data_IF_856333125113
#
_entry.id   IF_856333125113
#
_cell.length_a   1.000
_cell.length_b   1.000
_cell.length_c   1.000
_cell.angle_alpha   90.00
_cell.angle_beta   90.00
_cell.angle_gamma   90.00
#
_symmetry.space_group_name_H-M   'P 1'
#
loop_
_entity.id
_entity.type
_entity.pdbx_description
1 polymer ?
#
# COMPACT_ATOMS: atom_id res chain seq x y z
N UNK A 1 -15.64 11.53 -23.62
CA UNK A 1 -16.55 11.27 -22.34
C UNK A 1 -15.46 11.54 -21.17
N UNK A 2 -15.76 11.40 -19.88
CA UNK A 2 -14.74 12.02 -19.00
C UNK A 2 -14.34 10.86 -18.08
N UNK A 3 -15.40 9.56 -18.12
CA UNK A 3 -14.76 8.11 -17.65
C UNK A 3 -14.83 7.55 -19.14
N UNK A 4 -13.69 6.47 -18.65
CA UNK A 4 -13.34 5.59 -20.04
C UNK A 4 -13.57 4.28 -19.52
N UNK A 5 -14.67 3.84 -20.07
CA UNK A 5 -14.88 1.54 -19.29
C UNK A 5 -13.54 0.69 -19.60
N UNK A 6 -13.08 1.16 -19.93
CA UNK A 6 -12.08 0.72 -20.38
C UNK A 6 -10.48 0.84 -19.00
N UNK A 7 -10.81 2.11 -18.62
CA UNK A 7 -9.67 2.49 -17.20
C UNK A 7 -10.28 1.81 -16.08
N UNK A 8 -9.18 0.69 -15.88
CA UNK A 8 -9.22 -0.02 -14.21
C UNK A 8 -9.30 1.05 -13.11
N UNK A 9 -8.54 1.99 -13.64
CA UNK A 9 -8.32 3.64 -12.35
C UNK A 9 -9.41 4.08 -12.01
N UNK A 10 -10.25 4.19 -12.49
CA UNK A 10 -11.71 4.75 -12.47
C UNK A 10 -12.42 3.93 -10.72
N UNK A 11 -12.10 2.97 -10.70
CA UNK A 11 -12.54 2.09 -9.85
C UNK A 11 -13.94 1.67 -9.56
N UNK A 12 -15.03 1.56 -10.87
CA UNK A 12 -16.56 1.17 -11.32
C UNK A 12 -15.60 -0.55 -11.67
N UNK A 13 -16.88 -1.31 -11.46
CA UNK A 13 -16.38 -2.42 -12.09
C UNK A 13 -17.67 -2.80 -13.09
N UNK A 14 -18.73 -2.40 -13.78
CA UNK A 14 -19.41 -2.15 -14.47
C UNK A 14 -19.58 -1.16 -15.47
N UNK A 15 -19.28 -1.72 -16.98
CA UNK A 15 -19.23 -0.14 -17.73
C UNK A 15 -21.17 0.48 -18.18
N UNK A 16 -21.97 -0.70 -17.61
CA UNK A 16 -23.59 0.02 -17.18
C UNK A 16 -23.24 1.18 -16.28
N UNK A 17 -22.58 1.17 -15.44
CA UNK A 17 -22.70 2.14 -14.73
C UNK A 17 -21.74 3.47 -14.81
N UNK A 18 -20.43 2.79 -15.09
CA UNK A 18 -19.59 4.01 -15.82
C UNK A 18 -20.56 4.72 -16.68
N UNK A 19 -21.37 4.27 -17.88
CA UNK A 19 -22.36 4.79 -18.72
C UNK A 19 -22.74 5.34 -18.69
N UNK A 20 -23.83 5.37 -17.12
CA UNK A 20 -24.96 6.02 -16.54
C UNK A 20 -23.83 7.33 -15.91
N UNK A 21 -23.10 7.06 -14.99
CA UNK A 21 -22.40 8.49 -14.41
C UNK A 21 -21.93 9.31 -15.45
N UNK A 22 -21.52 8.88 -16.38
CA UNK A 22 -20.82 9.71 -17.78
C UNK A 22 -22.03 10.55 -18.43
N UNK A 23 -23.37 9.64 -18.24
CA UNK A 23 -24.65 10.06 -18.89
C UNK A 23 -25.00 11.53 -17.97
N UNK A 24 -25.13 11.49 -17.00
CA UNK A 24 -25.87 11.93 -15.63
C UNK A 24 -24.45 13.24 -15.61
N UNK A 25 -23.15 12.82 -15.71
CA UNK A 25 -22.13 14.18 -15.79
C UNK A 25 -22.43 15.13 -16.78
N UNK A 26 -22.66 14.77 -17.99
CA UNK A 26 -22.73 14.99 -19.40
C UNK A 26 -23.75 16.12 -19.25
N UNK A 27 -24.78 16.13 -18.67
CA UNK A 27 -26.10 17.14 -18.47
C UNK A 27 -26.19 18.59 -18.64
N UNK A 28 -24.69 18.82 -17.95
CA UNK A 28 -23.89 19.98 -18.02
C UNK A 28 -22.69 19.92 -17.57
N UNK A 29 -22.13 21.05 -18.94
CA UNK A 29 -20.24 21.17 -19.67
C UNK A 29 -19.64 20.85 -17.87
N UNK A 30 -20.10 21.71 -16.98
CA UNK A 30 -19.56 21.61 -15.57
C UNK A 30 -19.24 20.42 -15.15
N UNK A 31 -20.25 19.46 -15.36
CA UNK A 31 -19.49 18.09 -14.85
C UNK A 31 -18.63 17.47 -15.08
N UNK A 32 -18.18 17.12 -16.91
CA UNK A 32 -17.31 16.55 -17.48
C UNK A 32 -15.90 17.36 -16.94
N UNK A 33 -15.56 18.98 -17.05
CA UNK A 33 -14.82 19.96 -16.50
C UNK A 33 -14.45 19.39 -15.24
N UNK A 34 -15.23 19.74 -14.04
CA UNK A 34 -15.22 19.21 -13.04
C UNK A 34 -14.00 17.99 -12.77
N UNK A 35 -14.95 17.16 -13.58
CA UNK A 35 -14.02 15.88 -13.00
C UNK A 35 -12.62 16.03 -13.57
N UNK A 36 -12.25 16.28 -14.52
CA UNK A 36 -11.07 16.61 -15.70
C UNK A 36 -9.90 17.66 -14.60
N UNK A 37 -10.46 18.90 -14.70
CA UNK A 37 -9.70 19.63 -13.36
C UNK A 37 -9.61 19.28 -12.55
N UNK A 38 -10.02 18.34 -11.50
CA UNK A 38 -9.93 17.47 -10.56
C UNK A 38 -9.42 16.53 -10.27
N UNK A 39 -9.21 15.67 -11.33
CA UNK A 39 -9.00 14.51 -11.04
C UNK A 39 -7.18 13.79 -10.36
N UNK A 40 -6.57 14.85 -10.43
CA UNK A 40 -5.40 14.98 -9.78
C UNK A 40 -4.69 15.23 -8.40
N UNK A 41 -6.36 15.65 -7.44
CA UNK A 41 -6.42 16.19 -6.35
C UNK A 41 -6.85 14.75 -5.30
N UNK A 42 -6.30 16.01 -4.23
CA UNK A 42 -6.83 14.67 -2.94
C UNK A 42 -8.13 14.38 -2.67
N UNK A 43 -8.93 13.37 -2.26
CA UNK A 43 -10.69 13.68 -1.94
C UNK A 43 -10.63 15.10 -1.49
N UNK A 44 -9.76 15.51 0.18
CA UNK A 44 -10.54 16.49 0.71
C UNK A 44 -10.27 17.91 0.27
N UNK A 45 -9.73 17.71 -1.32
CA UNK A 45 -9.62 19.41 -2.19
C UNK A 45 -10.93 18.99 -3.07
N UNK A 46 -10.92 17.71 -3.57
CA UNK A 46 -12.47 17.72 -4.44
C UNK A 46 -13.45 18.33 -3.28
N UNK A 47 -13.87 17.56 -2.12
CA UNK A 47 -14.62 17.78 -1.07
C UNK A 47 -14.80 19.04 -0.86
N UNK A 48 -13.84 19.70 -0.77
CA UNK A 48 -14.25 21.09 -0.76
C UNK A 48 -14.26 22.17 -2.21
N UNK A 49 -13.91 21.95 -2.87
CA UNK A 49 -14.15 22.51 -4.26
C UNK A 49 -15.89 22.14 -4.59
N UNK A 50 -16.69 20.85 -3.97
CA UNK A 50 -17.29 20.45 -4.55
C UNK A 50 -18.36 21.58 -3.41
N UNK A 51 -18.42 21.35 -2.35
CA UNK A 51 -18.94 22.76 -1.21
C UNK A 51 -18.69 24.25 -1.69
N UNK A 52 -18.07 24.39 -2.01
CA UNK A 52 -17.96 25.54 -2.73
C UNK A 52 -18.74 25.94 -3.98
N UNK A 53 -18.99 25.10 -5.06
CA UNK A 53 -19.99 24.97 -5.95
C UNK A 53 -21.31 25.26 -5.21
N UNK A 54 -21.49 24.14 -4.46
CA UNK A 54 -22.79 23.64 -3.61
C UNK A 54 -23.77 24.93 -2.97
N UNK A 55 -22.89 25.75 -2.07
CA UNK A 55 -23.51 27.01 -1.43
C UNK A 55 -23.43 28.46 -2.84
N UNK A 56 -22.28 28.40 -3.73
CA UNK A 56 -22.61 29.32 -4.75
C UNK A 56 -24.03 29.34 -5.23
N UNK A 57 -24.69 30.33 -4.59
CA UNK A 57 -26.19 30.84 -5.69
C UNK A 57 -26.02 30.80 -7.12
N UNK A 58 -25.43 31.33 -7.48
CA UNK A 58 -24.94 32.00 -9.13
C UNK A 58 -25.09 30.24 -9.83
N UNK A 59 -24.60 29.43 -9.15
CA UNK A 59 -24.34 27.60 -10.06
C UNK A 59 -26.08 27.51 -10.19
N UNK A 60 -26.42 27.30 -11.14
CA UNK A 60 -27.72 26.27 -11.38
C UNK A 60 -27.75 25.26 -10.64
N UNK A 61 -29.01 24.32 -11.05
CA UNK A 61 -28.81 23.19 -10.43
C UNK A 61 -28.65 22.14 -10.54
N UNK A 62 -28.63 22.36 -11.80
CA UNK A 62 -28.24 20.95 -13.10
C UNK A 62 -26.55 20.98 -13.26
N UNK A 63 -25.89 22.50 -13.22
CA UNK A 63 -24.84 22.08 -12.78
C UNK A 63 -23.98 21.70 -11.46
N UNK A 64 -24.74 22.09 -10.33
CA UNK A 64 -24.52 21.25 -9.04
C UNK A 64 -24.81 19.96 -9.38
N UNK A 65 -26.11 19.21 -9.91
CA UNK A 65 -25.93 17.82 -9.71
C UNK A 65 -24.68 17.35 -11.05
N UNK A 66 -24.65 18.22 -11.57
CA UNK A 66 -23.01 17.37 -12.80
C UNK A 66 -21.77 17.76 -12.40
N UNK A 67 -21.93 18.83 -11.25
CA UNK A 67 -20.82 18.92 -10.55
C UNK A 67 -20.67 16.94 -9.54
N UNK A 68 -22.29 17.38 -8.90
CA UNK A 68 -22.11 15.74 -7.86
C UNK A 68 -21.77 14.54 -8.10
N UNK A 69 -22.10 14.20 -9.45
CA UNK A 69 -21.80 12.82 -10.69
C UNK A 69 -20.22 13.07 -10.57
N UNK A 70 -19.91 14.39 -10.96
CA UNK A 70 -17.98 14.32 -11.07
C UNK A 70 -17.11 14.06 -9.96
N UNK A 71 -18.07 14.40 -9.04
CA UNK A 71 -17.38 14.28 -7.37
C UNK A 71 -17.70 12.69 -7.28
N UNK A 72 -18.74 12.07 -6.80
CA UNK A 72 -18.80 10.40 -6.74
C UNK A 72 -17.67 10.43 -7.93
N UNK A 73 -17.71 10.18 -9.03
CA UNK A 73 -16.54 9.28 -9.88
C UNK A 73 -15.08 9.77 -9.20
N UNK A 74 -14.88 10.96 -9.24
CA UNK A 74 -13.66 11.10 -8.19
C UNK A 74 -13.17 10.52 -6.59
N UNK A 75 -14.52 10.25 -5.66
CA UNK A 75 -14.65 9.56 -4.87
C UNK A 75 -14.12 8.19 -4.89
N UNK A 76 -15.02 7.49 -5.89
CA UNK A 76 -14.89 6.06 -5.87
C UNK A 76 -13.53 6.07 -6.58
N UNK A 77 -12.95 6.92 -7.65
CA UNK A 77 -11.04 6.56 -8.19
C UNK A 77 -10.45 6.79 -6.84
N UNK A 78 -10.83 7.99 -5.89
CA UNK A 78 -9.70 8.01 -4.85
C UNK A 78 -9.81 7.48 -3.81
N UNK A 79 -10.77 6.20 -3.49
CA UNK A 79 -10.83 5.09 -3.01
C UNK A 79 -10.21 3.86 -3.12
N UNK A 80 -10.39 3.41 -4.56
CA UNK A 80 -9.58 2.45 -5.34
C UNK A 80 -8.19 3.12 -5.30
N UNK A 81 -7.40 4.36 -5.51
CA UNK A 81 -6.16 4.48 -5.60
C UNK A 81 -6.12 4.46 -3.95
N UNK A 82 -6.38 4.83 -2.68
CA UNK A 82 -6.06 4.43 -1.53
C UNK A 82 -6.08 2.72 -1.30
N UNK A 83 -6.86 2.44 -1.51
CA UNK A 83 -7.30 1.27 -1.21
C UNK A 83 -6.08 0.39 -2.36
N UNK A 84 -5.15 0.42 -2.94
CA UNK A 84 -4.24 0.07 -3.75
C UNK A 84 -2.61 0.51 -3.18
N UNK A 85 -2.89 1.71 -2.82
CA UNK A 85 -1.75 2.30 -1.74
C UNK A 85 -1.61 1.67 -0.24
N UNK A 86 -2.70 1.11 0.39
CA UNK A 86 -2.73 0.58 1.26
C UNK A 86 -1.85 -1.34 1.13
N UNK A 87 -2.66 -1.85 0.16
CA UNK A 87 -2.15 -3.02 0.12
C UNK A 87 -0.48 -3.06 -0.85
N UNK A 88 -0.58 -1.94 -1.18
CA UNK A 88 1.06 -2.13 -1.73
C UNK A 88 2.03 -1.50 -0.65
N UNK A 89 2.06 -0.88 0.43
CA UNK A 89 2.82 -0.69 1.55
C UNK A 89 2.19 -1.98 2.55
N UNK A 90 1.12 -2.71 2.56
CA UNK A 90 1.39 -4.01 3.15
C UNK A 90 2.16 -5.34 2.65
N UNK A 91 2.38 -5.07 1.54
CA UNK A 91 3.24 -6.14 0.82
C UNK A 91 4.75 -5.87 1.13
N UNK A 92 4.94 -4.46 1.00
CA UNK A 92 6.55 -3.87 1.78
C UNK A 92 6.81 -3.77 2.78
N UNK A 93 5.77 -4.12 3.61
CA UNK A 93 6.15 -4.14 5.05
C UNK A 93 6.09 -6.07 5.17
N UNK A 94 5.03 -6.66 4.91
CA UNK A 94 5.12 -8.00 4.86
C UNK A 94 6.56 -9.02 4.46
N UNK A 95 7.22 -8.00 3.37
CA UNK A 95 8.78 -8.56 2.85
C UNK A 95 9.45 -8.03 3.88
N UNK A 96 9.62 -6.93 4.43
CA UNK A 96 10.81 -6.84 5.12
C UNK A 96 11.02 -7.42 6.42
N UNK A 97 9.69 -7.44 7.05
CA UNK A 97 9.27 -8.12 8.00
C UNK A 97 9.94 -10.00 7.82
N UNK A 98 9.57 -10.49 6.31
CA UNK A 98 10.38 -11.56 6.07
C UNK A 98 11.73 -11.76 6.19
N UNK A 99 12.35 -10.40 5.19
CA UNK A 99 13.90 -10.63 5.66
C UNK A 99 14.32 -10.47 7.15
N UNK A 100 14.14 -9.69 7.66
CA UNK A 100 14.53 -9.71 9.07
C UNK A 100 14.53 -11.06 10.27
N UNK A 101 13.26 -11.36 10.21
CA UNK A 101 13.11 -12.97 10.42
C UNK A 101 14.60 -13.79 9.93
N UNK A 102 14.41 -14.41 8.80
CA UNK A 102 15.63 -14.51 8.00
C UNK A 102 16.67 -14.10 8.37
N UNK A 103 17.42 -12.90 8.39
CA UNK A 103 18.43 -12.76 9.19
C UNK A 103 18.68 -13.07 10.43
N UNK A 104 17.59 -12.98 11.51
CA UNK A 104 17.72 -13.38 12.82
C UNK A 104 17.87 -15.43 13.21
N UNK A 105 17.27 -15.52 12.02
CA UNK A 105 17.60 -17.16 12.45
C UNK A 105 18.49 -17.65 11.79
N UNK A 106 19.46 -17.03 10.71
CA UNK A 106 20.85 -17.02 10.96
C UNK A 106 21.96 -16.60 11.56
N UNK A 107 21.27 -15.49 11.84
CA UNK A 107 22.54 -15.52 13.23
C UNK A 107 22.58 -16.23 14.34
N UNK A 108 21.12 -16.91 14.50
CA UNK A 108 21.16 -17.62 15.47
C UNK A 108 21.79 -19.18 15.05
N UNK A 109 21.51 -19.22 14.21
CA UNK A 109 22.13 -20.65 13.42
C UNK A 109 23.78 -20.56 13.70
N UNK A 110 24.31 -19.26 12.96
CA UNK A 110 25.97 -19.27 13.22
C UNK A 110 25.91 -19.20 14.52
N UNK A 111 25.70 -18.43 15.94
CA UNK A 111 26.22 -18.51 17.03
C UNK A 111 25.91 -19.84 17.61
N UNK A 112 24.32 -20.72 17.56
CA UNK A 112 24.67 -22.21 17.85
C UNK A 112 25.55 -22.85 17.28
N UNK A 113 26.29 -22.83 15.99
CA UNK A 113 27.78 -23.45 15.31
C UNK A 113 28.92 -23.11 16.14
N UNK A 114 28.82 -21.90 16.37
CA UNK A 114 29.96 -21.47 17.24
C UNK A 114 30.72 -21.65 18.29
N UNK A 115 29.35 -21.57 19.51
CA UNK A 115 28.94 -22.55 20.44
C UNK A 115 29.54 -23.97 20.67
N UNK A 116 29.16 -24.89 19.59
CA UNK A 116 29.21 -26.32 19.17
C UNK A 116 30.68 -26.34 18.98
N UNK A 117 31.17 -25.40 18.05
CA UNK A 117 32.66 -25.62 17.80
C UNK A 117 33.66 -25.38 19.21
N UNK A 118 33.11 -24.56 19.70
CA UNK A 118 34.00 -24.34 20.91
C UNK A 118 34.13 -24.69 22.39
N UNK A 119 32.87 -25.89 22.56
CA UNK A 119 32.80 -26.65 23.20
C UNK A 119 33.39 -27.79 22.85
N UNK A 120 33.25 -28.34 21.38
CA UNK A 120 34.12 -29.51 20.86
C UNK A 120 35.83 -29.08 20.91
N UNK A 121 35.98 -27.90 20.95
CA UNK A 121 37.38 -27.47 20.89
C UNK A 121 38.21 -27.71 22.84
N UNK A 122 37.29 -27.45 23.61
CA UNK A 122 36.99 -27.25 24.88
C UNK A 122 37.50 -28.77 25.50
N UNK A 123 36.49 -29.33 24.47
CA UNK A 123 36.38 -31.38 24.92
C UNK A 123 38.38 -31.66 24.49
N UNK A 124 38.47 -31.36 23.26
CA UNK A 124 39.83 -31.54 22.90
C UNK A 124 40.57 -31.41 23.43
N UNK A 125 40.85 -30.25 24.14
CA UNK A 125 42.02 -29.59 25.11
C UNK A 125 42.35 -30.08 26.26
N UNK A 126 41.22 -30.47 26.97
CA UNK A 126 41.01 -30.85 27.92
C UNK A 126 41.45 -32.33 27.96
N UNK A 127 41.50 -33.86 26.71
CA UNK A 127 42.03 -34.49 26.61
C UNK A 127 43.09 -34.40 26.06
N UNK A 128 43.71 -33.64 25.50
CA UNK A 128 45.25 -33.56 25.44
C UNK A 128 46.10 -32.99 26.38
N UNK A 129 45.36 -32.35 27.62
CA UNK A 129 45.78 -32.31 29.02
C UNK A 129 46.03 -33.26 29.71
N UNK A 130 45.03 -34.09 29.71
CA UNK A 130 44.76 -35.31 30.40
C UNK A 130 45.65 -36.72 30.03
N UNK A 131 46.29 -36.63 28.41
CA UNK A 131 46.92 -37.45 28.11
C UNK A 131 48.72 -37.12 28.04
N UNK A 132 48.83 -35.69 28.59
CA UNK A 132 50.26 -35.53 28.91
C UNK A 132 50.92 -35.45 30.54
N UNK A 133 50.48 -36.31 31.20
CA UNK A 133 50.74 -37.10 32.35
C UNK A 133 51.24 -38.41 32.68
N UNK A 134 51.91 -38.98 31.99
CA UNK A 134 52.50 -40.27 31.96
C UNK A 134 53.95 -40.20 33.29
N UNK A 135 53.58 -40.57 34.40
CA UNK A 135 54.11 -41.03 35.55
C UNK A 135 54.95 -40.30 36.18
N UNK A 136 54.69 -40.01 37.64
CA UNK A 136 55.13 -40.64 38.78
C UNK A 136 54.68 -41.75 39.61
N UNK A 137 55.02 -43.02 39.08
CA UNK A 137 55.86 -43.99 39.99
C UNK A 137 57.12 -44.15 40.60
N UNK A 138 57.40 -43.50 41.56
CA UNK A 138 58.72 -43.73 42.46
C UNK A 138 58.61 -43.41 44.09
#
# INVERSE_FOLDING_TARGET
MALRPEDTSDGFQHGNVVAFVNEKMARHTKGPEFYLENISLSWAEVEDKLRAILENSAVTSEAKEACAWGSLALGVRCARRQGRQLHACRLQWLQDFTKLHKSALHALASNMKELSCEARNGVQRGSLSAAADPGQTG
#
